data_IF_402162518917
#
_entry.id   IF_402162518917
#
_cell.length_a   1.000
_cell.length_b   1.000
_cell.length_c   1.000
_cell.angle_alpha   90.00
_cell.angle_beta   90.00
_cell.angle_gamma   90.00
#
_symmetry.space_group_name_H-M   'P 1'
#
loop_
_entity.id
_entity.type
_entity.pdbx_description
1 polymer ?
#
# COMPACT_ATOMS: atom_id res chain seq x y z
N UNK A 1 47.27 -65.45 6.97
CA UNK A 1 47.78 -64.11 6.94
C UNK A 1 46.37 -63.14 7.02
N UNK A 2 46.15 -62.74 8.10
CA UNK A 2 44.78 -62.53 8.32
C UNK A 2 44.77 -60.73 8.31
N UNK A 3 44.25 -60.15 7.62
CA UNK A 3 44.09 -58.87 7.45
C UNK A 3 42.49 -58.50 8.01
N UNK A 4 42.47 -57.57 8.98
CA UNK A 4 41.23 -56.68 9.67
C UNK A 4 41.41 -55.79 9.27
N UNK A 5 39.56 -55.43 8.65
CA UNK A 5 39.15 -54.19 7.69
C UNK A 5 38.34 -53.45 9.42
N UNK A 6 39.15 -52.26 9.67
CA UNK A 6 37.90 -51.92 10.66
C UNK A 6 36.90 -50.82 9.84
N UNK A 7 35.83 -50.67 10.01
CA UNK A 7 35.12 -49.90 9.44
C UNK A 7 34.57 -48.62 10.45
N UNK A 8 35.28 -47.84 9.51
CA UNK A 8 35.48 -46.47 10.46
C UNK A 8 34.04 -45.74 10.22
N UNK A 9 32.72 -45.77 10.69
CA UNK A 9 31.58 -45.02 10.29
C UNK A 9 31.90 -43.45 11.06
N UNK A 10 31.88 -42.75 9.80
CA UNK A 10 31.71 -41.36 10.35
C UNK A 10 30.30 -40.76 9.65
N UNK A 11 28.94 -40.87 10.37
CA UNK A 11 27.87 -40.23 9.43
C UNK A 11 28.19 -38.32 9.67
N UNK A 12 28.95 -38.05 8.68
CA UNK A 12 28.31 -36.51 9.27
C UNK A 12 27.05 -36.22 8.44
N UNK A 13 25.58 -36.34 9.66
CA UNK A 13 24.25 -35.21 9.09
C UNK A 13 24.79 -34.16 9.40
N UNK A 14 25.02 -33.14 8.23
CA UNK A 14 24.76 -32.03 8.19
C UNK A 14 23.50 -31.70 8.33
N UNK A 15 22.61 -31.35 9.57
CA UNK A 15 21.36 -31.01 9.77
C UNK A 15 21.60 -29.78 9.09
N UNK A 16 21.09 -29.29 8.21
CA UNK A 16 20.95 -27.77 7.53
C UNK A 16 19.35 -27.41 7.89
N UNK A 17 19.48 -26.85 9.12
CA UNK A 17 18.13 -25.72 9.49
C UNK A 17 17.96 -24.89 9.04
N UNK A 18 17.27 -25.11 8.35
CA UNK A 18 16.74 -23.75 7.21
C UNK A 18 15.60 -23.62 8.19
N UNK A 19 15.82 -22.47 9.01
CA UNK A 19 15.35 -22.15 10.14
C UNK A 19 14.18 -21.53 8.93
N UNK A 20 13.05 -21.76 9.50
CA UNK A 20 11.44 -21.20 9.18
C UNK A 20 11.27 -20.41 9.56
N UNK A 21 11.75 -19.37 9.09
CA UNK A 21 11.06 -17.94 9.79
C UNK A 21 9.60 -17.56 8.87
N UNK A 22 8.91 -17.93 9.95
CA UNK A 22 7.52 -17.31 9.67
C UNK A 22 7.78 -16.13 10.09
N UNK A 23 7.27 -15.95 8.51
CA UNK A 23 7.16 -13.98 8.44
C UNK A 23 5.97 -14.09 9.26
N UNK A 24 5.70 -13.49 10.21
CA UNK A 24 4.58 -13.05 10.98
C UNK A 24 3.79 -12.20 10.18
N UNK A 25 3.05 -12.24 10.21
CA UNK A 25 1.93 -11.27 9.27
C UNK A 25 1.16 -11.26 10.15
N UNK A 26 1.04 -9.65 10.28
CA UNK A 26 -0.07 -9.53 11.23
C UNK A 26 -1.40 -9.21 10.38
N UNK A 27 -1.89 -9.89 11.80
CA UNK A 27 -4.02 -9.60 11.24
C UNK A 27 -4.42 -8.31 11.67
N UNK A 28 -5.28 -7.91 10.74
CA UNK A 28 -5.98 -6.94 10.66
C UNK A 28 -7.63 -6.87 10.60
N UNK A 29 -8.32 -6.14 10.98
CA UNK A 29 -10.02 -6.19 10.84
C UNK A 29 -10.37 -4.81 10.12
N UNK A 30 -11.23 -4.22 9.27
CA UNK A 30 -12.06 -3.65 8.71
C UNK A 30 -13.34 -3.32 9.11
N UNK A 31 -13.92 -2.84 10.38
CA UNK A 31 -15.36 -2.21 10.59
C UNK A 31 -16.14 -1.47 9.98
N UNK A 32 -17.72 -1.23 9.49
CA UNK A 32 -18.38 -0.21 9.11
C UNK A 32 -18.74 0.48 10.60
N UNK A 33 -18.16 1.42 11.20
CA UNK A 33 -18.41 2.15 12.30
C UNK A 33 -19.65 2.57 12.67
N UNK A 34 -20.41 2.58 11.49
CA UNK A 34 -22.05 2.95 11.71
C UNK A 34 -23.06 1.51 12.06
N UNK A 35 -22.61 0.24 11.56
CA UNK A 35 -22.91 -1.14 11.83
C UNK A 35 -22.63 -2.02 12.79
N UNK A 36 -21.21 -1.46 13.32
CA UNK A 36 -20.19 -2.42 13.74
C UNK A 36 -19.84 -3.98 13.09
N UNK A 37 -20.77 -3.90 11.99
CA UNK A 37 -19.98 -4.92 11.14
C UNK A 37 -18.59 -4.84 10.20
N UNK A 38 -18.27 -6.07 10.26
CA UNK A 38 -17.17 -6.38 9.22
C UNK A 38 -17.52 -6.06 7.99
N UNK A 39 -16.47 -5.45 7.05
CA UNK A 39 -16.02 -4.97 5.93
C UNK A 39 -15.28 -5.93 5.04
N UNK A 40 -16.30 -6.38 4.20
CA UNK A 40 -15.44 -7.46 2.59
C UNK A 40 -15.06 -6.30 1.52
N UNK A 41 -13.69 -6.49 0.67
CA UNK A 41 -13.55 -5.95 -0.31
C UNK A 41 -13.20 -4.67 -0.16
N UNK A 42 -12.52 -4.52 1.02
CA UNK A 42 -11.74 -2.92 1.36
C UNK A 42 -10.30 -2.94 1.10
N UNK A 43 -9.52 -2.32 -0.02
CA UNK A 43 -8.29 -2.29 -0.23
C UNK A 43 -7.58 -0.96 0.89
N UNK A 44 -6.51 -2.26 1.60
CA UNK A 44 -5.73 -1.69 2.29
C UNK A 44 -4.31 -1.47 1.75
N UNK A 45 -3.54 -0.33 2.13
CA UNK A 45 -2.10 -0.24 1.54
C UNK A 45 -1.14 0.10 2.92
N UNK A 46 -0.45 -0.50 2.86
CA UNK A 46 0.62 0.19 3.94
C UNK A 46 1.83 -0.05 3.52
N UNK A 47 2.86 1.38 4.32
CA UNK A 47 3.85 1.57 3.46
C UNK A 47 4.81 1.97 5.10
N UNK A 48 5.96 1.19 4.96
CA UNK A 48 7.41 1.37 6.05
C UNK A 48 8.27 2.16 5.65
N UNK A 49 7.98 3.43 6.52
CA UNK A 49 9.02 4.56 6.31
C UNK A 49 10.06 4.54 7.49
N UNK A 50 11.27 5.47 7.19
CA UNK A 50 12.41 5.56 8.38
C UNK A 50 13.01 6.77 8.26
N UNK A 51 13.95 7.49 9.38
CA UNK A 51 14.52 8.53 8.74
C UNK A 51 16.03 8.16 8.51
N UNK A 52 16.65 8.74 7.72
CA UNK A 52 18.13 8.42 7.40
C UNK A 52 19.21 9.92 7.38
N UNK A 53 20.32 9.38 7.91
CA UNK A 53 21.33 10.68 8.26
C UNK A 53 21.41 11.35 7.18
N UNK A 54 21.63 12.22 6.52
CA UNK A 54 22.00 12.90 5.28
C UNK A 54 23.01 14.05 6.08
N UNK A 55 24.47 14.58 5.43
CA UNK A 55 24.97 15.27 5.79
C UNK A 55 23.96 16.57 6.22
N UNK A 56 23.24 17.48 5.57
CA UNK A 56 22.62 18.35 6.07
C UNK A 56 21.05 18.42 6.37
N UNK A 57 20.67 17.25 6.19
CA UNK A 57 19.58 17.52 7.39
C UNK A 57 18.72 15.73 6.92
N UNK A 58 17.96 15.19 7.80
CA UNK A 58 17.52 13.83 7.97
C UNK A 58 16.63 13.78 6.57
N UNK A 59 16.64 12.70 6.54
CA UNK A 59 15.42 12.36 5.07
C UNK A 59 15.04 11.08 5.25
N UNK A 60 13.19 11.23 5.44
CA UNK A 60 12.59 10.06 5.57
C UNK A 60 12.35 9.59 3.79
N UNK A 61 12.43 7.78 4.52
CA UNK A 61 12.37 7.36 3.08
C UNK A 61 11.52 6.26 3.47
N UNK A 62 10.49 5.90 2.44
CA UNK A 62 10.04 4.63 2.25
C UNK A 62 10.64 3.39 1.83
N UNK A 63 10.88 2.42 1.86
CA UNK A 63 11.47 1.24 1.76
C UNK A 63 10.58 0.41 1.62
N UNK A 64 9.51 0.36 2.25
CA UNK A 64 8.61 -1.21 2.24
C UNK A 64 7.35 -0.59 1.45
N UNK A 65 6.39 -1.67 1.17
CA UNK A 65 5.04 -1.31 0.99
C UNK A 65 4.44 -2.42 0.49
N UNK A 66 3.26 -2.65 0.95
CA UNK A 66 2.23 -3.76 0.73
C UNK A 66 1.07 -3.90 0.56
N UNK A 67 0.17 -4.27 0.01
CA UNK A 67 -1.55 -4.12 -0.25
C UNK A 67 -2.22 -5.43 0.09
N UNK A 68 -3.29 -5.39 0.85
CA UNK A 68 -4.05 -6.19 1.05
C UNK A 68 -5.79 -5.83 0.89
N UNK A 69 -6.11 -7.01 0.54
CA UNK A 69 -8.36 -6.48 0.31
C UNK A 69 -8.72 -7.72 1.48
N UNK A 70 -9.56 -6.83 2.43
CA UNK A 70 -10.12 -7.21 3.07
C UNK A 70 -11.06 -8.79 2.87
N UNK A 71 -11.15 -10.19 3.50
CA UNK A 71 -11.91 -11.05 3.24
C UNK A 71 -13.54 -10.53 4.01
N UNK A 72 -14.13 -12.35 3.46
CA UNK A 72 -15.95 -11.20 3.89
C UNK A 72 -16.14 -11.23 5.01
N UNK A 73 -15.10 -11.41 6.00
CA UNK A 73 -15.12 -11.13 7.49
C UNK A 73 -14.10 -9.95 7.96
N UNK A 74 -14.07 -9.24 6.90
CA UNK A 74 -13.42 -7.91 6.87
C UNK A 74 -11.73 -8.23 7.38
N UNK A 75 -11.69 -9.17 7.62
CA UNK A 75 -10.37 -9.25 7.79
C UNK A 75 -8.69 -9.19 6.85
N UNK A 76 -7.88 -8.69 7.08
CA UNK A 76 -6.49 -8.45 5.69
C UNK A 76 -5.26 -9.35 7.00
N UNK A 77 -4.03 -9.56 5.99
CA UNK A 77 -3.16 -9.54 6.26
C UNK A 77 -2.00 -8.54 5.93
N UNK A 78 -1.14 -8.21 6.66
CA UNK A 78 0.54 -7.55 6.13
C UNK A 78 1.66 -7.98 6.83
N UNK A 79 2.44 -7.96 6.12
CA UNK A 79 3.92 -8.38 6.94
C UNK A 79 4.03 -7.42 8.21
N UNK A 80 4.73 -8.02 9.43
CA UNK A 80 4.89 -7.23 10.82
C UNK A 80 6.24 -7.25 10.43
N UNK A 81 7.25 -7.45 9.74
CA UNK A 81 8.71 -7.29 9.12
C UNK A 81 8.60 -7.03 8.20
N UNK A 82 9.02 -5.39 7.86
CA UNK A 82 9.56 -4.91 6.72
C UNK A 82 10.63 -5.15 5.78
N UNK A 83 11.82 -6.27 6.26
CA UNK A 83 13.19 -6.74 5.86
C UNK A 83 14.21 -5.84 5.79
N UNK A 84 14.15 -4.33 6.26
CA UNK A 84 15.01 -3.46 6.18
C UNK A 84 15.85 -3.33 7.36
N UNK A 85 17.46 -4.12 6.94
CA UNK A 85 18.40 -4.48 8.06
C UNK A 85 19.15 -2.51 7.93
N UNK A 86 18.98 -1.69 7.25
CA UNK A 86 20.06 -0.70 7.18
C UNK A 86 20.01 0.03 9.13
N UNK A 87 21.20 -0.10 9.05
CA UNK A 87 21.42 0.12 10.67
C UNK A 87 21.21 1.44 10.85
N UNK A 88 21.62 2.70 9.89
CA UNK A 88 21.47 4.34 9.26
C UNK A 88 20.23 4.57 9.83
N UNK A 89 19.24 3.42 9.55
CA UNK A 89 17.43 3.69 9.27
C UNK A 89 16.94 4.15 10.73
N UNK A 90 16.61 5.03 11.52
CA UNK A 90 15.56 5.15 12.63
C UNK A 90 14.68 5.93 12.68
N UNK A 91 13.29 5.87 13.75
CA UNK A 91 12.25 6.57 13.38
C UNK A 91 11.07 5.78 12.55
N UNK A 92 11.55 4.23 12.54
CA UNK A 92 10.63 3.16 11.65
C UNK A 92 9.44 3.24 12.11
N UNK A 93 8.32 3.73 11.01
CA UNK A 93 7.28 3.89 11.34
C UNK A 93 6.34 3.02 10.09
N UNK A 94 4.71 2.11 10.51
CA UNK A 94 3.94 1.92 9.47
C UNK A 94 2.84 2.47 9.04
N UNK A 95 2.43 3.40 8.45
CA UNK A 95 1.68 3.74 7.93
C UNK A 95 0.51 2.73 7.47
N UNK A 96 -0.64 3.01 7.55
CA UNK A 96 -1.57 2.04 6.97
C UNK A 96 -3.06 3.07 6.13
N UNK A 97 -3.20 2.48 5.35
CA UNK A 97 -4.64 3.33 4.91
C UNK A 97 -5.51 2.35 3.88
N UNK A 98 -6.75 2.10 4.68
CA UNK A 98 -7.95 1.73 4.13
C UNK A 98 -8.95 2.61 2.75
N UNK A 99 -9.20 1.82 1.99
CA UNK A 99 -10.11 2.49 1.03
C UNK A 99 -11.38 1.63 0.93
N UNK A 100 -12.66 2.05 0.71
CA UNK A 100 -13.86 1.94 0.13
C UNK A 100 -14.89 2.58 -0.35
N UNK A 101 -15.19 2.60 -1.25
CA UNK A 101 -16.06 3.71 -2.25
C UNK A 101 -17.11 3.95 -1.27
N UNK A 102 -17.39 5.03 -0.68
CA UNK A 102 -18.51 6.41 -0.32
C UNK A 102 -18.28 5.80 1.04
N UNK A 103 -16.71 5.28 1.90
CA UNK A 103 -16.52 5.55 3.12
C UNK A 103 -15.00 6.16 3.33
N UNK A 104 -14.93 6.92 5.05
CA UNK A 104 -13.63 7.86 5.11
C UNK A 104 -13.23 6.56 6.40
N UNK A 105 -12.53 6.79 6.82
CA UNK A 105 -11.53 7.09 7.47
C UNK A 105 -11.97 7.34 8.80
N UNK A 106 -12.28 6.86 10.17
CA UNK A 106 -12.81 7.60 11.36
C UNK A 106 -11.27 7.96 12.18
N UNK A 107 -11.35 9.20 12.85
CA UNK A 107 -11.15 9.83 13.76
C UNK A 107 -10.54 8.85 15.05
N UNK A 108 -11.57 7.47 15.23
CA UNK A 108 -11.57 6.91 16.03
C UNK A 108 -10.48 5.69 15.85
N UNK A 109 -10.09 5.58 14.90
CA UNK A 109 -9.18 4.64 14.08
C UNK A 109 -7.53 4.97 14.69
N UNK A 110 -6.82 3.85 15.80
CA UNK A 110 -6.09 4.16 15.91
C UNK A 110 -4.80 3.88 15.36
N UNK A 111 -4.27 4.40 14.36
CA UNK A 111 -3.17 4.27 13.20
C UNK A 111 -2.22 3.22 13.38
N UNK A 112 -1.51 2.91 14.61
CA UNK A 112 -0.58 2.22 15.83
C UNK A 112 -1.38 0.72 15.58
N UNK A 113 -2.78 0.61 15.74
CA UNK A 113 -3.72 -0.97 15.38
C UNK A 113 -4.08 -1.32 13.93
N UNK A 114 -4.04 -2.49 13.82
CA UNK A 114 -4.29 -3.00 12.26
C UNK A 114 -5.86 -2.99 12.21
N UNK A 115 -6.85 -2.53 13.28
CA UNK A 115 -8.48 -2.38 13.66
C UNK A 115 -8.61 -0.95 12.97
N UNK A 116 -8.55 -0.91 12.03
CA UNK A 116 -9.63 -0.03 10.88
C UNK A 116 -10.97 0.33 11.15
N UNK A 117 -11.59 1.33 11.15
CA UNK A 117 -13.11 1.88 11.38
C UNK A 117 -12.79 2.78 10.30
N UNK A 118 -14.00 2.63 9.19
CA UNK A 118 -14.39 3.37 8.51
C UNK A 118 -15.96 3.69 8.51
N UNK A 119 -16.28 4.97 7.95
CA UNK A 119 -17.50 5.68 8.36
C UNK A 119 -18.34 5.69 7.40
N UNK A 120 -19.60 5.41 6.75
CA UNK A 120 -20.24 6.37 5.43
C UNK A 120 -19.73 7.65 5.44
N UNK A 121 -19.55 7.94 4.40
CA UNK A 121 -18.93 8.80 3.71
C UNK A 121 -19.66 10.28 3.43
N UNK A 122 -20.18 11.32 4.61
CA UNK A 122 -20.73 12.58 4.46
C UNK A 122 -20.70 13.94 4.26
N UNK A 123 -21.35 14.53 4.33
CA UNK A 123 -21.15 16.08 3.49
C UNK A 123 -21.08 16.06 1.97
N UNK A 124 -20.32 16.98 1.39
CA UNK A 124 -20.28 17.41 -0.01
C UNK A 124 -19.42 16.38 -0.68
N UNK A 125 -19.45 16.26 -2.05
CA UNK A 125 -19.26 15.67 -2.67
C UNK A 125 -17.16 16.31 -2.77
N UNK A 126 -16.89 17.63 -2.92
CA UNK A 126 -15.58 18.07 -2.44
C UNK A 126 -15.24 17.99 -0.99
N UNK A 127 -16.27 17.42 -0.12
CA UNK A 127 -15.47 17.46 1.41
C UNK A 127 -14.91 15.97 1.11
N UNK A 128 -15.92 15.11 0.95
CA UNK A 128 -15.55 13.43 0.59
C UNK A 128 -13.84 13.18 -0.24
N UNK A 129 -14.03 14.10 -1.30
CA UNK A 129 -12.66 14.16 -2.20
C UNK A 129 -11.62 14.45 -1.19
N UNK A 130 -11.69 15.22 -0.50
CA UNK A 130 -10.27 15.60 0.80
C UNK A 130 -10.54 14.66 1.51
N UNK A 131 -11.44 14.07 1.96
CA UNK A 131 -11.00 12.95 3.12
C UNK A 131 -9.94 11.75 2.42
N UNK A 132 -10.32 11.75 0.85
CA UNK A 132 -9.37 10.53 0.40
C UNK A 132 -8.03 10.40 0.66
N UNK A 133 -8.08 8.67 0.81
CA UNK A 133 -6.71 8.37 1.03
C UNK A 133 -5.48 9.12 0.16
N UNK A 134 -4.24 10.00 1.01
CA UNK A 134 -2.75 9.81 0.40
C UNK A 134 -2.35 9.46 0.48
N UNK A 135 -2.12 8.15 -0.01
CA UNK A 135 -0.74 7.13 0.67
C UNK A 135 0.52 7.59 -0.14
N UNK A 136 1.60 7.73 1.00
CA UNK A 136 2.88 8.46 0.03
C UNK A 136 3.54 6.87 -0.26
N UNK A 137 2.64 5.89 -0.65
CA UNK A 137 3.47 4.12 -0.96
C UNK A 137 3.76 4.43 -2.74
N UNK A 138 3.55 5.35 -3.27
CA UNK A 138 4.22 5.68 -4.46
C UNK A 138 5.29 6.04 -4.91
N UNK A 139 6.22 6.73 -3.52
CA UNK A 139 8.16 6.80 -3.18
C UNK A 139 8.49 5.83 -2.98
N UNK A 140 7.91 4.72 -2.63
CA UNK A 140 8.66 3.33 -2.26
C UNK A 140 9.20 2.72 -2.99
N UNK A 141 10.57 2.45 -3.13
CA UNK A 141 10.83 0.97 -4.02
C UNK A 141 10.51 -0.29 -3.67
N UNK A 142 10.46 -0.86 -5.13
CA UNK A 142 9.38 -2.07 -4.87
C UNK A 142 8.91 -2.35 -6.32
N UNK A 143 7.97 -3.39 -6.23
CA UNK A 143 7.19 -3.84 -7.26
C UNK A 143 6.19 -2.88 -6.73
N UNK A 144 5.58 -1.94 -7.68
CA UNK A 144 4.44 -1.33 -7.35
C UNK A 144 2.81 -1.83 -8.07
N UNK A 145 2.97 -3.47 -8.74
CA UNK A 145 2.08 -4.15 -8.92
C UNK A 145 0.80 -4.34 -8.42
N UNK A 146 1.11 -4.67 -6.77
CA UNK A 146 0.17 -5.06 -5.84
C UNK A 146 -0.73 -3.98 -5.44
N UNK A 147 -0.36 -2.47 -5.37
CA UNK A 147 -1.17 -1.59 -4.92
C UNK A 147 -2.22 -1.33 -6.51
N UNK A 148 -1.94 -1.70 -7.92
CA UNK A 148 -2.81 -1.35 -8.58
C UNK A 148 -4.30 -1.81 -8.31
N UNK A 149 -4.79 -2.80 -7.92
CA UNK A 149 -6.00 -2.82 -7.52
C UNK A 149 -6.57 -1.24 -6.59
N UNK A 150 -5.71 -0.84 -5.42
CA UNK A 150 -6.04 -0.28 -4.73
C UNK A 150 -6.06 1.48 -5.81
N UNK A 151 -5.12 1.79 -6.32
CA UNK A 151 -5.17 2.86 -7.50
C UNK A 151 -6.15 3.13 -8.34
N UNK A 152 -6.56 2.17 -8.88
CA UNK A 152 -7.96 2.07 -10.07
C UNK A 152 -9.40 2.44 -9.21
N UNK A 153 -9.06 1.65 -7.41
CA UNK A 153 -10.38 2.26 -6.81
C UNK A 153 -10.49 3.50 -6.64
N UNK A 154 -8.75 4.06 -6.04
CA UNK A 154 -9.00 5.26 -5.66
C UNK A 154 -9.27 6.55 -6.63
N UNK A 155 -8.85 6.16 -8.17
CA UNK A 155 -8.97 6.71 -9.28
C UNK A 155 -10.75 6.67 -9.36
N UNK A 156 -11.06 5.45 -9.43
CA UNK A 156 -12.69 5.70 -9.95
C UNK A 156 -13.20 6.67 -8.83
N UNK A 157 -13.10 6.21 -7.35
CA UNK A 157 -14.03 7.02 -6.72
C UNK A 157 -13.35 8.69 -6.36
N UNK A 158 -12.17 9.29 -6.93
CA UNK A 158 -11.58 10.12 -6.95
C UNK A 158 -12.16 11.01 -8.39
N UNK A 159 -12.74 10.30 -9.46
CA UNK A 159 -13.70 11.00 -10.28
C UNK A 159 -15.07 10.98 -10.01
N UNK A 160 -15.55 10.03 -9.44
CA UNK A 160 -17.09 10.22 -9.16
C UNK A 160 -17.56 11.40 -8.49
N UNK A 161 -15.77 11.57 -7.24
CA UNK A 161 -16.34 13.09 -6.46
C UNK A 161 -16.03 14.14 -7.01
N UNK A 162 -15.04 14.52 -7.82
CA UNK A 162 -14.65 15.40 -8.64
C UNK A 162 -15.36 16.08 -9.43
N UNK A 163 -15.81 17.57 -8.59
CA UNK A 163 -16.31 18.37 -9.38
C UNK A 163 -15.95 19.86 -9.94
N UNK A 164 -15.00 19.89 -9.07
CA UNK A 164 -13.60 21.40 -9.92
C UNK A 164 -12.93 20.62 -11.26
N UNK A 165 -12.31 21.41 -11.70
CA UNK A 165 -11.44 21.20 -12.79
C UNK A 165 -9.76 20.35 -11.79
N UNK A 166 -9.70 21.10 -10.53
CA UNK A 166 -8.29 20.84 -9.49
C UNK A 166 -8.61 19.44 -9.56
N UNK A 167 -9.55 18.99 -8.56
CA UNK A 167 -10.23 17.51 -8.40
C UNK A 167 -9.83 16.81 -9.43
N UNK A 168 -10.54 17.05 -11.01
CA UNK A 168 -10.23 15.99 -11.77
C UNK A 168 -9.08 15.69 -12.85
N UNK A 169 -7.98 17.30 -12.19
CA UNK A 169 -6.65 17.03 -12.22
C UNK A 169 -6.26 15.65 -11.73
N UNK A 170 -6.36 16.15 -10.46
CA UNK A 170 -6.04 15.01 -9.60
C UNK A 170 -6.21 13.40 -9.50
N UNK A 171 -7.51 13.26 -10.31
CA UNK A 171 -8.26 12.46 -10.65
C UNK A 171 -7.18 11.50 -11.50
N UNK A 172 -7.07 12.40 -12.71
CA UNK A 172 -6.25 12.37 -13.54
C UNK A 172 -4.90 11.82 -13.05
N UNK A 173 -3.93 11.96 -12.50
CA UNK A 173 -2.88 11.86 -12.17
C UNK A 173 -2.85 10.77 -11.17
N UNK A 174 -3.60 10.27 -10.49
CA UNK A 174 -4.22 8.79 -10.09
C UNK A 174 -4.58 7.86 -11.19
N UNK A 175 -4.83 8.24 -12.25
CA UNK A 175 -5.00 7.54 -13.43
C UNK A 175 -3.62 7.09 -14.43
N UNK A 176 -3.02 8.21 -14.38
CA UNK A 176 -1.46 8.20 -14.78
C UNK A 176 -0.36 6.60 -13.77
N UNK A 177 -1.00 7.06 -12.72
CA UNK A 177 -0.08 5.86 -11.29
C UNK A 177 -0.31 4.79 -12.28
N UNK A 178 -1.52 4.70 -12.66
CA UNK A 178 -2.26 3.29 -12.82
C UNK A 178 -1.79 2.82 -14.58
N UNK A 179 -1.60 3.70 -15.05
CA UNK A 179 -1.61 3.81 -16.49
C UNK A 179 0.29 3.14 -16.23
N UNK A 180 1.25 3.55 -15.78
CA UNK A 180 2.60 3.78 -15.55
C UNK A 180 2.66 2.23 -15.03
N UNK A 181 2.06 1.44 -13.98
CA UNK A 181 2.08 0.65 -13.59
C UNK A 181 2.15 -0.65 -14.73
N UNK A 182 0.71 -0.27 -15.24
CA UNK A 182 -0.18 -1.30 -16.48
C UNK A 182 0.62 -1.03 -17.65
N UNK A 183 1.40 -0.08 -18.45
CA UNK A 183 1.95 0.00 -19.81
C UNK A 183 3.69 0.58 -19.57
N UNK A 184 3.85 1.02 -18.72
CA UNK A 184 4.81 1.91 -18.62
C UNK A 184 5.22 3.44 -18.48
N UNK A 185 6.30 4.10 -18.23
CA UNK A 185 6.48 4.98 -18.45
C UNK A 185 6.27 6.14 -19.62
N UNK A 186 6.28 5.75 -20.59
CA UNK A 186 6.60 6.22 -21.98
C UNK A 186 4.84 6.33 -22.59
N UNK A 187 4.00 5.30 -22.81
CA UNK A 187 2.76 5.22 -22.69
C UNK A 187 2.05 6.08 -21.87
N UNK A 188 2.21 6.11 -20.34
CA UNK A 188 1.27 6.76 -19.37
C UNK A 188 1.30 8.09 -19.71
N UNK A 189 2.70 8.61 -19.74
CA UNK A 189 2.85 10.21 -20.67
C UNK A 189 2.54 10.58 -22.03
N UNK A 190 2.24 9.94 -22.94
CA UNK A 190 1.45 10.13 -23.91
C UNK A 190 0.21 10.16 -23.95
N UNK A 191 -0.54 9.15 -23.25
CA UNK A 191 -1.73 9.13 -22.78
C UNK A 191 -2.64 10.61 -21.61
N UNK A 192 -1.65 11.00 -20.97
CA UNK A 192 -1.92 12.10 -19.86
C UNK A 192 -1.45 13.03 -20.62
N UNK A 193 -1.03 13.27 -21.75
CA UNK A 193 -0.94 14.42 -22.39
C UNK A 193 -1.45 14.22 -23.68
N UNK A 194 -2.58 13.24 -24.28
CA UNK A 194 -3.61 13.59 -25.16
C UNK A 194 -4.58 14.41 -23.70
N UNK A 195 -4.74 13.77 -22.89
CA UNK A 195 -6.14 13.97 -21.65
C UNK A 195 -5.96 15.46 -21.71
N UNK A 196 -4.59 16.20 -21.28
CA UNK A 196 -4.42 17.61 -21.31
C UNK A 196 -4.79 18.05 -22.43
N UNK A 197 -4.55 17.66 -23.34
CA UNK A 197 -4.82 18.21 -24.65
C UNK A 197 -6.43 18.53 -24.95
N UNK A 198 -7.05 17.52 -24.76
CA UNK A 198 -8.38 17.35 -24.91
C UNK A 198 -9.09 18.84 -24.23
N UNK A 199 -8.72 18.47 -22.52
CA UNK A 199 -9.16 19.97 -21.32
C UNK A 199 -9.28 20.78 -21.64
N UNK A 200 -7.71 21.31 -22.78
CA UNK A 200 -7.85 22.42 -22.96
C UNK A 200 -8.73 22.97 -24.31
N UNK A 201 -8.89 21.88 -25.21
CA UNK A 201 -10.03 22.16 -25.93
C UNK A 201 -11.26 22.69 -25.59
N UNK A 202 -11.59 21.81 -24.69
CA UNK A 202 -13.14 21.58 -23.97
C UNK A 202 -13.13 23.37 -23.09
N UNK A 203 -12.18 23.56 -22.34
CA UNK A 203 -12.25 25.19 -21.36
C UNK A 203 -12.18 25.95 -22.60
N UNK A 204 -11.97 26.03 -23.55
CA UNK A 204 -11.94 26.91 -24.93
C UNK A 204 -13.73 27.66 -25.49
N UNK A 205 -14.72 26.47 -25.28
CA UNK A 205 -15.62 26.76 -25.82
C UNK A 205 -16.49 27.10 -24.53
#
# INVERSE_FOLDING_TARGET
MKIKIKHMAWAGGLAILFGLYSVYAAQGTVIDGSTGKPMAGVHIVASWSGSIAMPVQPSTRCYHAEAAVTDERGRFSLSTFSGNWNPLMWDRTRSVWALASGYVTSDKSDYGSLDLVLMPATGTKSEQFKALPLPDALGCPGDEKPFLAFWRVLHAEALRLAETREEKRFSSLRLFEVEMIEHGKEEAHERLNARSRLELMEGRK
#
